data_IF_906173558120
#
_entry.id   IF_906173558120
#
_cell.length_a   1.000
_cell.length_b   1.000
_cell.length_c   1.000
_cell.angle_alpha   90.00
_cell.angle_beta   90.00
_cell.angle_gamma   90.00
#
_symmetry.space_group_name_H-M   'P 1'
#
loop_
_entity.id
_entity.type
_entity.pdbx_description
1 polymer ?
#
# COMPACT_ATOMS: atom_id res chain seq x y z
N UNK A 1 -29.07 34.73 -28.37
CA UNK A 1 -27.89 34.08 -27.78
C UNK A 1 -26.79 34.37 -27.60
N UNK A 2 -26.59 34.57 -26.50
CA UNK A 2 -24.95 35.18 -26.52
C UNK A 2 -23.87 34.65 -26.10
N UNK A 3 -23.36 34.52 -26.98
CA UNK A 3 -22.01 33.56 -27.13
C UNK A 3 -20.69 34.35 -26.31
N UNK A 4 -20.76 34.93 -24.99
CA UNK A 4 -19.85 34.88 -24.26
C UNK A 4 -18.70 34.21 -24.38
N UNK A 5 -17.54 34.20 -25.37
CA UNK A 5 -16.37 33.96 -25.55
C UNK A 5 -15.25 34.92 -24.71
N UNK A 6 -15.54 34.62 -23.38
CA UNK A 6 -14.52 35.14 -22.39
C UNK A 6 -13.29 35.34 -23.23
N UNK A 7 -12.25 36.11 -23.21
CA UNK A 7 -10.88 35.78 -23.80
C UNK A 7 -9.92 35.03 -22.71
N UNK A 8 -9.52 34.38 -23.94
CA UNK A 8 -9.26 32.84 -22.92
C UNK A 8 -7.93 33.24 -22.19
N UNK A 9 -6.92 34.29 -22.35
CA UNK A 9 -5.47 34.84 -21.69
C UNK A 9 -6.07 35.26 -20.40
N UNK A 10 -7.52 36.14 -20.36
CA UNK A 10 -7.81 36.71 -18.78
C UNK A 10 -7.99 35.54 -18.02
N UNK A 11 -8.96 34.35 -18.60
CA UNK A 11 -9.24 33.27 -17.47
C UNK A 11 -7.97 32.24 -17.14
N UNK A 12 -6.66 32.16 -18.36
CA UNK A 12 -6.02 31.41 -18.16
C UNK A 12 -5.07 32.61 -16.68
N UNK A 13 -4.89 33.81 -16.54
CA UNK A 13 -4.13 34.70 -15.58
C UNK A 13 -5.00 34.20 -14.35
N UNK A 14 -6.44 34.47 -14.50
CA UNK A 14 -6.97 34.40 -13.25
C UNK A 14 -7.32 32.85 -12.55
N UNK A 15 -7.02 31.85 -13.50
CA UNK A 15 -7.01 30.53 -12.79
C UNK A 15 -5.07 30.47 -13.04
N UNK A 16 -4.32 31.46 -13.14
CA UNK A 16 -3.20 30.48 -12.86
C UNK A 16 -2.84 31.67 -11.07
N UNK A 17 -3.38 32.73 -11.36
CA UNK A 17 -3.68 33.39 -9.14
C UNK A 17 -4.42 32.55 -8.83
N UNK A 18 -5.71 32.04 -9.11
CA UNK A 18 -6.49 30.91 -8.05
C UNK A 18 -5.49 29.93 -7.85
N UNK A 19 -4.36 29.21 -8.83
CA UNK A 19 -3.55 28.09 -8.16
C UNK A 19 -2.59 28.69 -7.23
N UNK A 20 -1.71 29.34 -7.75
CA UNK A 20 -0.59 30.04 -6.94
C UNK A 20 -1.05 30.40 -5.27
N UNK A 21 -2.73 30.91 -5.45
CA UNK A 21 -2.74 31.10 -3.95
C UNK A 21 -3.47 30.17 -3.07
N UNK A 22 -3.18 28.59 -3.76
CA UNK A 22 -3.82 27.81 -3.31
C UNK A 22 -2.79 26.71 -3.45
N UNK A 23 -1.26 27.12 -3.99
CA UNK A 23 -0.39 25.90 -4.53
C UNK A 23 -0.47 25.05 -2.90
N UNK A 24 0.50 26.02 -1.75
CA UNK A 24 0.72 25.61 -0.29
C UNK A 24 -0.52 24.32 0.08
N UNK A 25 -1.87 25.04 -0.22
CA UNK A 25 -2.90 24.29 0.37
C UNK A 25 -2.68 22.59 -0.60
N UNK A 26 -2.62 22.65 -1.77
CA UNK A 26 -2.32 21.84 -2.50
C UNK A 26 -1.30 20.59 -1.97
N UNK A 27 -0.21 21.07 -2.32
CA UNK A 27 0.94 20.64 -1.49
C UNK A 27 1.15 19.84 -0.32
N UNK A 28 0.15 20.68 0.87
CA UNK A 28 -0.02 20.18 1.80
C UNK A 28 -1.29 18.91 1.84
N UNK A 29 -2.33 18.91 1.00
CA UNK A 29 -2.85 18.00 0.66
C UNK A 29 -2.01 16.31 -0.19
N UNK A 30 -1.43 16.46 -0.69
CA UNK A 30 -0.74 15.85 -1.69
C UNK A 30 0.47 15.34 -0.33
N UNK A 31 0.70 15.69 0.62
CA UNK A 31 1.59 14.89 1.69
C UNK A 31 1.15 14.38 2.57
N UNK A 32 0.28 15.06 2.88
CA UNK A 32 -1.12 14.43 4.06
C UNK A 32 -1.48 12.84 3.35
N UNK A 33 -1.51 13.03 1.93
CA UNK A 33 -2.33 11.23 1.45
C UNK A 33 -1.31 10.54 1.46
N UNK A 34 0.13 11.06 0.98
CA UNK A 34 1.93 10.29 1.08
C UNK A 34 2.14 10.04 2.55
N UNK A 35 1.58 10.60 3.53
CA UNK A 35 1.64 10.17 5.16
C UNK A 35 0.56 9.19 5.44
N UNK A 36 -0.38 9.11 4.97
CA UNK A 36 -1.49 8.34 5.15
C UNK A 36 -1.07 6.53 5.44
N UNK A 37 -0.63 6.64 3.49
CA UNK A 37 0.27 5.50 2.82
C UNK A 37 1.25 5.16 4.35
N UNK A 38 2.31 5.84 4.35
CA UNK A 38 2.94 5.22 5.07
C UNK A 38 2.46 4.69 6.11
N UNK A 39 2.47 5.77 7.27
CA UNK A 39 0.63 5.03 8.19
C UNK A 39 0.60 3.46 8.41
N UNK A 40 0.15 3.41 7.08
CA UNK A 40 -0.67 1.97 6.36
C UNK A 40 0.59 0.74 5.97
N UNK A 41 1.50 1.51 5.65
CA UNK A 41 2.67 0.34 5.39
C UNK A 41 3.23 0.29 6.49
N UNK A 42 3.52 1.21 8.01
CA UNK A 42 3.92 0.93 8.84
C UNK A 42 3.26 -0.40 9.44
N UNK A 43 1.84 -0.21 9.88
CA UNK A 43 1.02 -0.84 10.42
C UNK A 43 0.72 -2.29 9.51
N UNK A 44 0.98 -2.71 7.98
CA UNK A 44 1.04 -3.70 7.60
C UNK A 44 2.42 -4.58 7.93
N UNK A 45 3.27 -3.98 7.73
CA UNK A 45 4.71 -4.68 8.73
C UNK A 45 4.51 -5.05 9.57
N UNK A 46 3.93 -4.33 10.73
CA UNK A 46 3.69 -5.35 12.19
C UNK A 46 2.78 -5.99 12.17
N UNK A 47 1.75 -6.15 11.60
CA UNK A 47 0.88 -7.18 10.86
C UNK A 47 2.30 -8.38 10.80
N UNK A 48 2.48 -8.35 9.41
CA UNK A 48 3.22 -9.65 8.69
C UNK A 48 4.49 -9.50 9.71
N UNK A 49 5.25 -9.19 10.38
CA UNK A 49 5.65 -9.09 11.39
C UNK A 49 5.45 -10.61 12.87
N UNK A 50 3.91 -10.04 12.83
CA UNK A 50 3.17 -10.48 13.99
C UNK A 50 2.91 -11.79 13.42
N UNK A 51 2.34 -11.91 12.61
CA UNK A 51 1.61 -13.41 11.99
C UNK A 51 3.52 -13.99 11.91
N UNK A 52 4.28 -13.65 11.02
CA UNK A 52 5.66 -14.89 10.73
C UNK A 52 6.34 -15.16 12.61
N UNK A 53 6.19 -14.40 13.30
CA UNK A 53 6.52 -14.31 14.40
C UNK A 53 5.66 -15.34 15.09
N UNK A 54 4.70 -15.52 15.22
CA UNK A 54 3.59 -16.50 15.72
C UNK A 54 4.15 -18.12 14.55
N UNK A 55 3.92 -17.67 13.85
CA UNK A 55 4.51 -18.81 12.94
C UNK A 55 5.51 -19.97 13.24
N UNK A 56 6.90 -19.19 13.92
CA UNK A 56 7.84 -19.64 14.27
C UNK A 56 7.94 -19.79 15.53
N UNK A 57 7.43 -18.97 16.81
CA UNK A 57 7.43 -18.89 18.23
C UNK A 57 5.81 -19.88 18.69
N UNK A 58 4.82 -20.16 17.67
CA UNK A 58 4.13 -21.07 18.26
C UNK A 58 3.27 -22.33 17.11
N UNK A 59 3.53 -21.75 15.81
CA UNK A 59 2.78 -22.93 15.35
C UNK A 59 4.10 -24.44 14.75
N UNK A 60 5.41 -23.42 14.40
CA UNK A 60 6.10 -24.72 14.46
C UNK A 60 6.71 -25.69 15.57
N UNK A 61 6.67 -24.90 16.86
CA UNK A 61 6.91 -25.59 18.11
C UNK A 61 5.96 -26.58 18.42
N UNK A 62 4.51 -26.42 17.98
CA UNK A 62 3.44 -27.27 17.87
C UNK A 62 3.63 -28.59 17.06
N UNK A 63 4.06 -28.42 16.46
CA UNK A 63 4.78 -29.79 15.18
C UNK A 63 3.73 -29.54 14.04
N UNK A 64 3.56 -28.34 14.09
CA UNK A 64 2.93 -28.50 12.72
C UNK A 64 3.13 -27.25 11.80
N UNK A 65 3.38 -27.12 10.43
CA UNK A 65 3.95 -26.75 9.56
C UNK A 65 3.00 -26.07 8.57
N UNK A 66 3.60 -25.43 7.67
CA UNK A 66 2.82 -24.61 6.67
C UNK A 66 3.81 -24.94 5.18
N UNK A 67 2.99 -25.83 4.30
CA UNK A 67 3.77 -25.93 2.94
C UNK A 67 3.96 -24.32 2.02
N UNK A 68 4.84 -23.95 1.51
CA UNK A 68 5.12 -22.56 0.52
C UNK A 68 4.93 -21.75 1.53
N UNK A 69 5.00 -21.54 2.85
CA UNK A 69 5.33 -20.83 4.16
C UNK A 69 6.03 -19.49 3.46
N UNK A 70 7.50 -19.42 2.47
CA UNK A 70 8.02 -18.73 2.32
C UNK A 70 8.12 -18.41 1.14
N UNK A 71 6.79 -19.04 0.20
CA UNK A 71 6.83 -18.47 -0.86
C UNK A 71 5.52 -17.48 -0.48
N UNK A 72 4.67 -17.89 0.41
CA UNK A 72 3.87 -16.95 1.03
C UNK A 72 4.36 -15.00 1.65
N UNK A 73 5.62 -15.28 2.27
CA UNK A 73 6.31 -14.66 3.17
C UNK A 73 7.44 -13.34 2.03
N UNK A 74 7.62 -14.30 1.01
CA UNK A 74 8.41 -13.85 -0.32
C UNK A 74 7.41 -12.82 -0.90
N UNK A 75 6.29 -12.97 -1.38
CA UNK A 75 5.06 -12.18 -1.56
C UNK A 75 4.70 -11.07 -1.38
N UNK A 76 4.91 -11.07 0.29
CA UNK A 76 4.53 -10.39 1.30
C UNK A 76 5.39 -9.22 1.18
N UNK A 77 7.08 -9.33 0.83
CA UNK A 77 7.86 -8.95 0.71
C UNK A 77 8.03 -8.30 -1.02
N UNK A 78 7.52 -8.63 -1.16
CA UNK A 78 7.58 -8.40 -3.20
C UNK A 78 6.07 -6.94 -3.08
N UNK A 79 4.61 -7.76 -2.56
CA UNK A 79 4.12 -6.80 -2.51
C UNK A 79 4.60 -5.00 -1.81
N UNK A 80 5.28 -5.38 -0.58
CA UNK A 80 6.00 -4.28 0.39
C UNK A 80 6.90 -3.50 -0.73
N UNK A 81 7.45 -3.78 -1.50
CA UNK A 81 8.73 -3.49 -2.32
C UNK A 81 7.45 -2.65 -3.76
N UNK A 82 6.58 -3.32 -4.07
CA UNK A 82 5.80 -2.75 -5.16
C UNK A 82 5.25 -1.21 -4.38
N UNK A 83 4.19 -1.56 -3.22
CA UNK A 83 3.74 -0.30 -2.82
C UNK A 83 4.99 0.49 -2.39
N UNK A 84 5.99 0.84 -1.70
CA UNK A 84 6.83 1.70 -1.73
C UNK A 84 7.68 2.07 -2.61
N UNK A 85 7.79 1.59 -3.99
CA UNK A 85 7.66 2.24 -5.76
C UNK A 85 7.08 2.97 -6.29
N UNK A 86 5.44 2.32 -5.76
CA UNK A 86 4.56 3.78 -6.56
C UNK A 86 4.19 4.83 -5.34
N UNK A 87 5.02 4.49 -4.02
CA UNK A 87 4.54 5.58 -3.41
C UNK A 87 5.67 7.01 -3.54
N UNK A 88 6.64 6.43 -4.06
CA UNK A 88 8.27 7.47 -4.15
C UNK A 88 7.73 7.61 -5.49
N UNK A 89 6.91 7.30 -6.25
CA UNK A 89 6.82 7.81 -7.89
C UNK A 89 5.72 8.64 -7.08
N UNK A 90 4.55 8.84 -6.60
CA UNK A 90 3.64 9.96 -5.87
C UNK A 90 4.57 11.14 -5.02
N UNK A 91 5.61 10.80 -4.38
CA UNK A 91 6.13 11.71 -3.71
C UNK A 91 6.84 12.68 -4.65
N UNK A 92 7.77 11.34 -5.83
CA UNK A 92 8.41 12.92 -6.47
C UNK A 92 7.54 13.82 -7.35
N UNK A 93 6.09 13.68 -8.16
CA UNK A 93 5.02 14.06 -8.15
C UNK A 93 5.09 15.67 -7.23
N UNK A 94 5.37 15.41 -5.78
CA UNK A 94 4.92 16.67 -5.05
C UNK A 94 6.36 17.49 -4.89
N UNK A 95 7.29 16.94 -5.36
CA UNK A 95 8.27 18.23 -5.29
C UNK A 95 8.63 18.97 -6.63
N UNK A 96 7.32 18.12 -8.17
CA UNK A 96 7.62 19.06 -9.30
C UNK A 96 6.56 19.95 -9.36
N UNK A 97 5.56 19.37 -8.52
CA UNK A 97 4.10 20.91 -8.63
C UNK A 97 4.27 21.76 -8.37
N UNK A 98 4.37 22.91 -9.60
CA UNK A 98 4.12 24.45 -9.30
C UNK A 98 3.40 24.62 -9.92
N UNK A 99 2.23 26.00 -9.42
CA UNK A 99 1.35 26.69 -9.99
C UNK A 99 1.89 27.69 -11.08
N UNK A 100 3.45 27.80 -11.77
CA UNK A 100 3.56 28.77 -12.31
C UNK A 100 4.56 27.69 -13.32
N UNK A 101 4.31 26.11 -13.96
CA UNK A 101 4.67 25.30 -14.86
C UNK A 101 3.70 25.84 -15.87
N UNK A 102 4.38 24.93 -17.14
CA UNK A 102 3.72 25.06 -18.06
C UNK A 102 2.31 24.56 -17.55
N UNK A 103 1.73 24.26 -17.16
CA UNK A 103 0.56 22.62 -17.16
C UNK A 103 0.36 21.96 -15.52
N UNK A 104 0.40 22.74 -14.46
CA UNK A 104 0.20 22.36 -13.25
C UNK A 104 -1.15 21.20 -12.97
N UNK A 105 -2.08 21.81 -14.37
CA UNK A 105 -3.24 20.89 -14.19
C UNK A 105 -2.80 19.23 -14.15
N UNK A 106 -1.68 19.31 -15.42
CA UNK A 106 -1.24 17.39 -15.84
C UNK A 106 -0.48 17.20 -14.66
N UNK A 107 0.57 18.61 -14.40
CA UNK A 107 1.38 17.57 -12.79
C UNK A 107 0.34 17.00 -11.98
N UNK A 108 -0.77 17.79 -11.23
CA UNK A 108 -1.82 17.36 -10.26
C UNK A 108 -2.57 15.89 -10.75
N UNK A 109 -2.91 16.05 -11.74
CA UNK A 109 -3.39 14.73 -12.81
C UNK A 109 -2.45 13.68 -12.11
N UNK A 110 -0.93 13.47 -12.94
CA UNK A 110 -0.30 12.48 -12.70
C UNK A 110 -0.01 12.19 -11.35
N UNK A 111 0.07 13.31 -10.23
CA UNK A 111 0.29 12.39 -8.89
C UNK A 111 -0.77 11.73 -8.39
N UNK A 112 -2.43 12.16 -9.02
CA UNK A 112 -3.51 11.73 -8.84
C UNK A 112 -3.57 10.43 -9.32
N UNK A 113 -2.91 9.68 -10.16
CA UNK A 113 -2.90 8.81 -10.80
C UNK A 113 -1.52 7.48 -10.12
N UNK A 114 -0.79 8.55 -10.53
CA UNK A 114 0.27 7.58 -8.99
C UNK A 114 -0.13 7.45 -7.65
N UNK A 115 -1.42 8.27 -7.30
CA UNK A 115 -2.27 7.75 -6.20
C UNK A 115 -3.16 6.31 -6.32
N UNK A 116 -3.66 6.66 -7.48
CA UNK A 116 -4.31 5.31 -7.69
C UNK A 116 -3.70 3.92 -7.31
N UNK A 117 -2.35 3.79 -8.37
CA UNK A 117 -1.44 2.92 -8.02
C UNK A 117 -0.87 2.43 -6.89
N UNK A 118 -0.64 3.89 -5.90
CA UNK A 118 -0.50 3.14 -4.11
C UNK A 118 -1.51 2.54 -3.71
N UNK A 119 -2.86 3.22 -3.95
CA UNK A 119 -3.72 2.16 -3.86
C UNK A 119 -4.21 0.76 -4.38
N UNK A 120 -3.61 0.61 -5.48
CA UNK A 120 -3.74 -0.90 -5.61
C UNK A 120 -2.21 -1.83 -5.12
N UNK A 121 -1.53 -1.27 -5.40
CA UNK A 121 -0.46 -1.54 -4.77
C UNK A 121 -0.84 -2.18 -2.82
N UNK A 122 -1.54 -1.30 -2.12
CA UNK A 122 -2.22 -1.21 -0.82
C UNK A 122 -2.65 -2.80 -0.27
N UNK A 123 -3.46 -2.26 -1.41
CA UNK A 123 -4.67 -3.46 -1.78
C UNK A 123 -3.92 -5.20 -1.76
N UNK A 124 -3.05 -5.37 -2.73
CA UNK A 124 -2.17 -6.67 -3.26
C UNK A 124 -1.81 -6.68 -2.02
N UNK A 125 -0.65 -5.81 -0.89
CA UNK A 125 -0.01 -6.01 -0.21
C UNK A 125 -0.50 -6.58 1.10
N UNK A 126 -1.59 -5.92 1.84
CA UNK A 126 -2.93 -6.49 2.28
C UNK A 126 -3.34 -7.88 2.36
N UNK A 127 -3.51 -8.08 0.72
CA UNK A 127 -4.31 -9.15 0.40
C UNK A 127 -3.15 -10.17 0.91
N UNK A 128 -1.28 -10.01 0.77
CA UNK A 128 -0.76 -11.22 0.78
C UNK A 128 -0.54 -11.08 2.18
N UNK A 129 -0.69 -10.31 3.10
CA UNK A 129 -0.51 -10.78 4.16
C UNK A 129 -2.06 -11.84 4.97
N UNK A 130 -3.15 -11.33 4.37
CA UNK A 130 -4.35 -11.86 4.36
C UNK A 130 -4.39 -13.49 4.37
N UNK A 131 -3.39 -13.76 3.00
CA UNK A 131 -3.39 -15.27 2.49
C UNK A 131 -2.49 -16.10 3.26
N UNK A 132 -1.26 -15.38 4.29
CA UNK A 132 -0.43 -16.03 4.99
C UNK A 132 -1.04 -16.32 6.05
N UNK A 133 -2.27 -15.47 7.36
CA UNK A 133 -2.67 -15.30 8.16
C UNK A 133 -4.05 -16.55 7.83
N UNK A 134 -4.61 -16.54 6.52
CA UNK A 134 -5.35 -17.66 6.80
C UNK A 134 -4.90 -19.34 6.18
N UNK A 135 -3.77 -19.49 5.54
CA UNK A 135 -2.43 -20.36 5.70
C UNK A 135 -2.31 -21.18 6.80
N UNK A 136 -2.12 -20.04 7.85
CA UNK A 136 -1.41 -20.41 9.00
C UNK A 136 -2.80 -21.48 9.53
N UNK A 137 -3.82 -20.43 10.12
CA UNK A 137 -5.16 -20.63 10.69
C UNK A 137 -5.80 -22.28 10.05
N UNK A 138 -5.31 -22.24 8.97
CA UNK A 138 -6.47 -23.56 8.12
C UNK A 138 -5.04 -25.22 8.20
N UNK A 139 -4.25 -24.60 8.84
CA UNK A 139 -3.25 -25.87 9.00
C UNK A 139 -3.79 -26.83 9.83
N UNK A 140 -3.71 -27.95 9.45
CA UNK A 140 -4.63 -29.40 10.45
C UNK A 140 -3.67 -28.99 11.71
N UNK A 141 -5.20 -30.07 12.75
CA UNK A 141 -4.43 -30.24 13.89
C UNK A 141 -3.02 -31.26 13.52
N UNK A 142 -2.04 -31.43 14.70
CA UNK A 142 -1.17 -33.00 14.59
C UNK A 142 -2.56 -34.13 15.10
N UNK A 143 -2.24 -35.10 14.07
CA UNK A 143 -3.11 -36.11 13.78
C UNK A 143 -2.61 -36.48 15.59
N UNK A 144 -2.89 -36.79 16.49
CA UNK A 144 -2.74 -37.65 17.84
C UNK A 144 -3.05 -39.42 17.30
N UNK A 145 -1.54 -39.99 17.10
CA UNK A 145 -1.88 -41.55 16.57
C UNK A 145 -1.95 -41.60 18.15
N UNK A 146 -3.24 -42.54 18.88
CA UNK A 146 -3.11 -43.82 19.46
C UNK A 146 -1.63 -44.62 19.46
N UNK A 147 -0.82 -44.51 20.49
CA UNK A 147 -0.01 -45.42 21.05
C UNK A 147 -1.26 -46.25 21.69
N UNK A 148 -1.17 -47.65 21.06
CA UNK A 148 -1.51 -48.62 21.68
C UNK A 148 -0.36 -49.09 22.18
N UNK A 149 0.54 -49.49 22.59
CA UNK A 149 1.20 -50.17 24.05
C UNK A 149 0.42 -51.16 24.23
N UNK A 150 1.02 -52.42 23.45
CA UNK A 150 0.47 -54.01 23.35
C UNK A 150 1.71 -53.79 24.17
N UNK A 151 1.32 -54.43 25.46
CA UNK A 151 2.47 -54.97 26.54
C UNK A 151 1.60 -56.45 26.03
N UNK A 152 3.01 -57.33 25.68
CA UNK A 152 2.34 -58.67 25.84
C UNK A 152 3.69 -59.16 26.81
N UNK A 153 2.56 -59.88 28.08
CA UNK A 153 3.44 -60.60 29.10
C UNK A 153 3.87 -62.10 28.52
#
# INVERSE_FOLDING_TARGET
TGNSKRPSALVTTAKMKSCQARESAVKIRMTQLTKLVTTMEITFDKIAERVQKYYTDKVLPSGRSLTGYDTLVNNISTQKIATQTALDKAKADISVFSCDSENPRALLLQFNTNMKLVKGALKTYRAAINKLIVAIRTIPAPTTTPTNNVTND
#
